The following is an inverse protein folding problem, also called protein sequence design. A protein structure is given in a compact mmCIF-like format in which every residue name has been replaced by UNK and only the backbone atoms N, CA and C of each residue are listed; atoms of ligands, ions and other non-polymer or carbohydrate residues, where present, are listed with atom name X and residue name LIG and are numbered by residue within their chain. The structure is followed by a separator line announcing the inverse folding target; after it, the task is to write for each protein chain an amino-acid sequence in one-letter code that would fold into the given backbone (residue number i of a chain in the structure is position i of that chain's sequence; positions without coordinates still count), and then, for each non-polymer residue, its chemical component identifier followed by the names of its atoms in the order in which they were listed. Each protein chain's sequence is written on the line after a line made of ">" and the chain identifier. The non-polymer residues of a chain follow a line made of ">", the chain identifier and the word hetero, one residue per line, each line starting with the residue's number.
data_IF_810777309222
#
_entry.id   IF_810777309222
#
_cell.length_a   1.000
_cell.length_b   1.000
_cell.length_c   1.000
_cell.angle_alpha   90.00
_cell.angle_beta   90.00
_cell.angle_gamma   90.00
#
_symmetry.space_group_name_H-M   'P 1'
#
loop_
_entity.id
_entity.type
_entity.pdbx_description
1 polymer ?
#
# COMPACT_ATOMS: atom_id res chain seq x y z
N UNK A 1 5.95 35.34 -49.56
CA UNK A 1 5.37 34.39 -50.29
C UNK A 1 6.51 33.20 -49.86
N UNK A 2 6.70 32.33 -48.97
CA UNK A 2 7.42 30.96 -48.30
C UNK A 2 8.07 30.85 -47.28
N UNK A 3 8.46 31.36 -45.94
CA UNK A 3 8.92 31.04 -44.88
C UNK A 3 8.46 29.36 -44.60
N UNK A 4 9.25 28.20 -45.20
CA UNK A 4 9.15 26.97 -44.47
C UNK A 4 10.65 26.63 -43.56
N UNK A 5 10.45 25.96 -42.38
CA UNK A 5 11.43 25.56 -41.37
C UNK A 5 12.22 24.52 -41.85
N UNK A 6 13.66 23.89 -42.55
CA UNK A 6 14.21 22.99 -42.26
C UNK A 6 14.95 22.50 -40.51
N UNK A 7 14.10 22.24 -40.07
CA UNK A 7 14.23 21.26 -38.95
C UNK A 7 15.38 20.43 -38.53
N UNK A 8 16.15 21.05 -37.54
CA UNK A 8 16.98 20.34 -36.36
C UNK A 8 17.74 19.03 -37.22
N UNK A 9 19.21 19.24 -37.56
CA UNK A 9 19.92 18.42 -37.32
C UNK A 9 20.13 17.90 -36.61
N UNK A 10 19.56 16.46 -36.40
CA UNK A 10 19.83 16.00 -34.84
C UNK A 10 21.15 15.18 -36.07
N UNK A 11 22.21 15.01 -34.75
CA UNK A 11 23.71 14.58 -34.70
C UNK A 11 23.32 13.01 -35.74
N UNK A 12 23.55 12.82 -36.46
CA UNK A 12 23.22 11.38 -37.24
C UNK A 12 25.30 11.22 -36.99
N UNK A 13 25.35 10.22 -36.48
CA UNK A 13 26.57 9.31 -36.86
C UNK A 13 27.65 9.27 -36.75
N UNK A 14 28.31 9.80 -35.51
CA UNK A 14 29.98 9.17 -35.26
C UNK A 14 29.98 8.23 -34.54
N UNK A 15 29.02 7.20 -34.67
CA UNK A 15 29.88 5.46 -34.30
C UNK A 15 31.18 5.32 -34.44
N UNK A 16 32.28 4.77 -33.77
CA UNK A 16 33.71 5.16 -34.27
C UNK A 16 33.35 3.77 -35.08
N UNK A 17 34.38 3.76 -35.78
CA UNK A 17 34.70 2.58 -36.70
C UNK A 17 34.56 1.11 -36.14
N UNK A 18 35.81 1.18 -35.04
CA UNK A 18 35.54 0.31 -33.92
C UNK A 18 34.03 -0.19 -33.08
N UNK A 19 33.63 0.73 -32.34
CA UNK A 19 32.48 0.08 -32.30
C UNK A 19 31.48 -0.65 -33.16
N UNK A 20 31.62 0.05 -34.31
CA UNK A 20 30.51 -0.55 -35.62
C UNK A 20 31.32 -2.35 -36.27
N UNK A 21 32.65 -2.26 -35.80
CA UNK A 21 33.15 -3.44 -36.17
C UNK A 21 32.88 -4.27 -35.11
N UNK A 22 32.76 -4.43 -33.63
CA UNK A 22 32.37 -4.88 -32.48
C UNK A 22 30.80 -4.87 -32.60
N UNK A 23 30.48 -4.29 -32.79
CA UNK A 23 28.61 -4.83 -32.65
C UNK A 23 28.71 -5.37 -33.72
N UNK A 24 29.38 -5.73 -35.29
CA UNK A 24 29.05 -6.74 -36.51
C UNK A 24 29.95 -8.32 -36.05
N UNK A 25 30.83 -7.91 -35.04
CA UNK A 25 31.63 -9.32 -34.43
C UNK A 25 30.57 -9.75 -33.04
N UNK A 26 29.67 -9.00 -33.10
CA UNK A 26 29.04 -9.60 -31.90
C UNK A 26 27.49 -9.77 -32.06
N UNK A 27 27.22 -9.67 -33.56
CA UNK A 27 25.65 -9.67 -34.21
C UNK A 27 26.55 -11.09 -35.28
N UNK A 28 27.48 -11.24 -35.44
CA UNK A 28 27.72 -12.86 -36.54
C UNK A 28 27.57 -14.17 -35.87
N UNK A 29 28.39 -13.81 -34.07
CA UNK A 29 28.60 -15.24 -33.53
C UNK A 29 26.95 -15.40 -33.42
N UNK A 30 26.90 -16.76 -34.26
CA UNK A 30 25.38 -17.20 -34.28
C UNK A 30 25.12 -17.96 -32.90
N UNK A 31 26.11 -17.38 -31.58
CA UNK A 31 25.99 -17.92 -30.37
C UNK A 31 26.26 -16.69 -29.59
N UNK A 32 24.79 -15.63 -29.73
CA UNK A 32 24.29 -14.64 -28.64
C UNK A 32 24.93 -15.14 -27.17
N UNK A 33 25.28 -15.72 -26.80
CA UNK A 33 25.89 -15.93 -25.22
C UNK A 33 25.89 -17.11 -24.99
N UNK A 34 27.21 -17.52 -25.06
CA UNK A 34 27.45 -18.94 -24.10
C UNK A 34 26.74 -19.72 -23.57
N UNK A 35 25.68 -18.88 -22.32
CA UNK A 35 24.95 -19.46 -21.57
C UNK A 35 23.38 -19.14 -22.17
N UNK A 36 22.83 -20.14 -22.49
CA UNK A 36 21.44 -20.41 -22.92
C UNK A 36 20.46 -21.05 -21.91
N UNK A 37 19.88 -20.30 -21.55
CA UNK A 37 18.86 -20.45 -20.15
C UNK A 37 17.86 -21.10 -20.24
N UNK A 38 17.40 -21.60 -21.97
CA UNK A 38 16.44 -22.37 -22.77
C UNK A 38 17.18 -23.45 -23.33
N UNK A 39 18.39 -23.75 -23.02
CA UNK A 39 19.07 -24.87 -23.55
C UNK A 39 18.63 -26.08 -22.65
N UNK A 40 19.12 -27.04 -23.05
CA UNK A 40 18.75 -28.64 -22.14
C UNK A 40 19.93 -28.99 -21.17
N UNK A 41 21.00 -28.37 -21.52
CA UNK A 41 22.53 -28.40 -20.48
C UNK A 41 22.22 -27.44 -19.66
N UNK A 42 21.50 -26.52 -19.82
CA UNK A 42 21.17 -25.48 -18.63
C UNK A 42 20.60 -25.77 -17.88
N UNK A 43 19.36 -26.49 -17.62
CA UNK A 43 18.56 -27.27 -16.57
C UNK A 43 18.93 -28.68 -16.38
N UNK A 44 20.14 -29.34 -16.98
CA UNK A 44 21.06 -30.34 -15.86
C UNK A 44 21.87 -29.86 -14.90
N UNK A 45 22.50 -28.28 -15.17
CA UNK A 45 23.62 -28.02 -14.49
C UNK A 45 22.45 -27.26 -13.15
N UNK A 46 21.39 -26.73 -13.63
CA UNK A 46 20.43 -26.19 -12.50
C UNK A 46 20.08 -27.01 -11.92
N UNK A 47 19.53 -28.67 -12.41
CA UNK A 47 19.07 -29.68 -11.42
C UNK A 47 20.43 -30.07 -10.42
N UNK A 48 21.81 -29.96 -10.76
CA UNK A 48 22.84 -30.56 -10.01
C UNK A 48 22.70 -29.75 -8.77
N UNK A 49 22.62 -28.04 -8.78
CA UNK A 49 22.39 -26.48 -8.20
C UNK A 49 21.44 -26.95 -7.47
N UNK A 50 19.91 -27.45 -7.61
CA UNK A 50 19.04 -27.45 -6.89
C UNK A 50 19.40 -28.72 -5.67
N UNK A 51 20.12 -30.18 -6.20
CA UNK A 51 20.40 -31.24 -5.64
C UNK A 51 21.63 -30.92 -4.43
N UNK A 52 22.37 -30.17 -4.87
CA UNK A 52 23.09 -29.39 -4.06
C UNK A 52 22.52 -28.60 -2.67
N UNK A 53 21.52 -27.98 -2.77
CA UNK A 53 20.67 -27.08 -1.92
C UNK A 53 19.80 -27.64 -1.56
N UNK A 54 19.45 -29.15 -0.28
CA UNK A 54 18.23 -29.83 -0.04
C UNK A 54 17.49 -28.36 0.52
N UNK A 55 16.61 -27.71 0.12
CA UNK A 55 15.78 -26.43 0.39
C UNK A 55 15.02 -27.48 1.33
N UNK A 56 14.10 -28.63 0.56
CA UNK A 56 13.25 -29.40 0.99
C UNK A 56 13.53 -29.69 2.49
N UNK A 57 14.90 -30.33 2.71
CA UNK A 57 15.30 -30.92 4.09
C UNK A 57 15.67 -29.61 5.04
N UNK A 58 16.10 -28.30 4.88
CA UNK A 58 16.59 -27.40 5.33
C UNK A 58 14.94 -26.61 5.83
N UNK A 59 13.92 -27.12 5.12
CA UNK A 59 12.80 -25.97 5.10
C UNK A 59 11.78 -26.78 5.62
N UNK A 60 11.27 -27.78 6.88
CA UNK A 60 10.12 -28.84 6.47
C UNK A 60 8.72 -27.84 6.22
N UNK A 61 7.86 -28.12 6.01
CA UNK A 61 6.65 -27.35 5.69
C UNK A 61 6.35 -26.85 7.54
N UNK A 62 6.53 -27.89 8.01
CA UNK A 62 6.24 -27.31 9.91
C UNK A 62 7.05 -26.16 10.05
N UNK A 63 8.49 -25.95 9.87
CA UNK A 63 8.89 -25.40 10.26
C UNK A 63 8.40 -23.88 9.52
N UNK A 64 8.53 -23.57 8.03
CA UNK A 64 7.97 -22.42 7.27
C UNK A 64 6.69 -22.00 7.84
N UNK A 65 5.82 -23.01 8.33
CA UNK A 65 3.89 -22.44 8.62
C UNK A 65 4.49 -21.56 10.19
N UNK A 66 5.65 -22.73 11.01
CA UNK A 66 5.63 -21.99 12.36
C UNK A 66 6.22 -20.68 12.08
N UNK A 67 7.38 -20.31 11.66
CA UNK A 67 7.79 -19.65 11.30
C UNK A 67 6.78 -17.88 10.74
N UNK A 68 6.11 -18.32 9.71
CA UNK A 68 5.22 -17.61 9.58
C UNK A 68 3.98 -17.20 10.14
N UNK A 69 3.69 -18.17 11.14
CA UNK A 69 2.92 -17.74 12.54
C UNK A 69 3.62 -17.17 12.98
N UNK A 70 4.86 -16.97 13.52
CA UNK A 70 5.21 -16.16 14.23
C UNK A 70 5.90 -14.62 13.88
N UNK A 71 5.99 -14.68 12.71
CA UNK A 71 6.19 -13.59 11.69
C UNK A 71 4.81 -12.94 12.20
N UNK A 72 4.06 -13.31 11.66
CA UNK A 72 2.36 -12.84 11.22
C UNK A 72 1.90 -12.04 13.03
N UNK A 73 2.63 -12.92 13.93
CA UNK A 73 2.26 -12.87 15.01
C UNK A 73 3.02 -11.15 15.55
N UNK A 74 4.17 -11.49 15.17
CA UNK A 74 4.95 -10.20 15.52
C UNK A 74 4.53 -9.45 15.01
N UNK A 75 3.96 -8.70 13.41
CA UNK A 75 3.68 -8.03 12.57
C UNK A 75 2.55 -7.47 13.66
N UNK A 76 1.50 -8.44 14.12
CA UNK A 76 -0.22 -7.88 14.44
C UNK A 76 0.29 -7.30 15.96
N UNK A 77 1.23 -7.82 16.77
CA UNK A 77 1.84 -6.73 17.97
C UNK A 77 2.40 -5.82 17.56
N UNK A 78 2.85 -5.36 16.22
CA UNK A 78 3.62 -4.21 16.04
C UNK A 78 2.26 -3.39 15.52
N UNK A 79 1.48 -3.78 14.75
CA UNK A 79 0.59 -3.07 14.49
C UNK A 79 -0.87 -2.55 15.09
N UNK A 80 -0.90 -3.74 15.86
CA UNK A 80 -1.83 -3.42 17.42
C UNK A 80 -1.07 -2.48 18.59
N UNK A 81 0.28 -2.77 18.33
CA UNK A 81 0.98 -1.34 19.28
C UNK A 81 0.75 0.53 18.75
N UNK A 82 0.46 0.73 17.45
CA UNK A 82 -0.26 1.33 17.19
C UNK A 82 -1.29 2.08 17.58
N UNK A 83 -1.80 2.67 18.96
CA UNK A 83 -2.62 2.80 20.00
C UNK A 83 -3.33 3.47 19.27
N UNK A 84 -4.72 3.15 18.45
CA UNK A 84 -5.53 4.28 17.76
C UNK A 84 -5.95 5.42 18.74
N UNK A 85 -6.23 5.24 20.13
CA UNK A 85 -6.56 6.25 20.96
C UNK A 85 -5.44 6.95 21.55
N UNK A 86 -3.90 6.97 21.25
CA UNK A 86 -3.09 7.95 21.33
C UNK A 86 -3.10 8.60 20.05
N UNK A 87 -2.67 7.94 18.56
CA UNK A 87 -2.88 8.72 17.09
C UNK A 87 -4.01 9.76 16.96
N UNK A 88 -5.48 9.26 17.25
CA UNK A 88 -6.72 9.94 17.53
C UNK A 88 -6.26 11.27 18.41
N UNK A 89 -5.85 11.22 19.43
CA UNK A 89 -5.67 12.17 20.17
C UNK A 89 -4.44 13.35 20.03
N UNK A 90 -3.29 12.19 19.54
CA UNK A 90 -2.99 13.40 19.19
C UNK A 90 -3.68 14.24 17.59
N UNK A 91 -3.72 13.21 16.89
CA UNK A 91 -4.27 14.35 15.20
C UNK A 91 -5.50 15.52 15.88
N UNK A 92 -5.95 15.12 16.95
CA UNK A 92 -7.64 16.11 16.85
C UNK A 92 -7.36 16.52 18.26
N UNK A 93 -5.93 16.74 18.89
CA UNK A 93 -6.10 17.22 20.68
C UNK A 93 -6.64 18.69 20.16
N UNK A 94 -6.57 19.26 18.99
CA UNK A 94 -7.45 21.24 18.83
C UNK A 94 -8.50 20.96 18.41
N UNK A 95 -9.08 20.11 18.15
CA UNK A 95 -10.46 19.58 17.24
C UNK A 95 -11.55 19.02 17.84
N UNK A 96 -11.19 18.68 19.24
CA UNK A 96 -12.24 17.90 19.68
C UNK A 96 -11.77 17.56 21.07
N UNK A 97 -12.87 17.84 22.48
CA UNK A 97 -12.86 17.33 23.64
C UNK A 97 -11.81 15.79 24.10
N UNK A 98 -11.16 16.12 25.03
CA UNK A 98 -10.75 14.25 25.21
C UNK A 98 -11.37 12.94 25.53
N UNK A 99 -12.51 13.56 26.00
CA UNK A 99 -13.84 12.90 26.39
C UNK A 99 -14.32 11.81 25.34
N UNK A 100 -14.79 12.57 24.25
CA UNK A 100 -15.53 12.81 22.71
C UNK A 100 -14.34 11.64 22.35
N UNK A 101 -13.01 11.70 22.37
CA UNK A 101 -11.92 11.48 21.50
C UNK A 101 -11.35 9.49 21.98
N UNK A 102 -11.79 9.61 23.14
CA UNK A 102 -11.27 8.65 23.78
C UNK A 102 -12.40 7.89 24.22
N UNK A 103 -14.18 8.14 24.17
CA UNK A 103 -15.25 7.10 23.89
C UNK A 103 -15.11 6.62 22.33
N UNK A 104 -15.02 7.74 21.40
CA UNK A 104 -14.71 7.24 20.46
C UNK A 104 -13.89 6.32 19.59
N UNK A 105 -12.94 6.24 20.39
CA UNK A 105 -11.67 5.52 20.21
C UNK A 105 -11.82 3.85 20.91
N UNK A 106 -12.84 3.86 22.10
CA UNK A 106 -13.29 2.40 22.45
C UNK A 106 -14.06 2.28 21.65
N UNK A 107 -15.21 2.72 20.71
CA UNK A 107 -16.31 2.43 20.10
C UNK A 107 -15.73 1.68 18.83
N UNK A 108 -14.76 2.35 18.22
CA UNK A 108 -14.24 2.18 17.06
C UNK A 108 -13.44 0.82 17.36
N UNK A 109 -12.46 0.75 18.60
CA UNK A 109 -12.15 -0.77 18.54
C UNK A 109 -12.79 -2.25 18.88
N UNK A 110 -14.43 -1.76 19.28
CA UNK A 110 -15.38 -2.62 19.24
C UNK A 110 -15.82 -3.06 18.30
N UNK A 111 -16.68 -2.16 17.33
CA UNK A 111 -16.85 -2.36 16.35
C UNK A 111 -16.55 -2.77 15.25
N UNK A 112 -14.90 -2.71 15.21
CA UNK A 112 -13.57 -3.55 14.40
C UNK A 112 -13.29 -4.55 14.72
N UNK A 113 -13.53 -5.15 16.28
CA UNK A 113 -13.68 -6.18 16.43
C UNK A 113 -14.93 -7.35 16.40
N UNK A 114 -16.15 -6.60 16.49
CA UNK A 114 -16.98 -7.16 16.34
C UNK A 114 -17.44 -7.47 14.51
N UNK A 115 -17.18 -6.86 13.58
CA UNK A 115 -16.46 -6.76 12.11
C UNK A 115 -15.92 -8.13 11.74
N UNK A 116 -14.44 -8.18 12.65
CA UNK A 116 -13.86 -9.32 12.55
C UNK A 116 -14.50 -10.34 12.56
N UNK A 117 -14.85 -10.48 14.04
CA UNK A 117 -15.78 -11.81 15.06
C UNK A 117 -17.12 -12.53 14.14
N UNK A 118 -17.49 -11.29 14.03
CA UNK A 118 -18.88 -11.87 13.35
C UNK A 118 -19.20 -11.96 10.83
N UNK A 119 -17.34 -11.15 10.76
CA UNK A 119 -17.40 -11.19 9.54
C UNK A 119 -18.88 -10.71 8.61
N UNK A 120 -18.92 -9.50 9.57
CA UNK A 120 -19.96 -8.68 8.79
C UNK A 120 -19.20 -7.85 7.77
N UNK A 121 -20.01 -7.87 6.61
CA UNK A 121 -19.71 -7.20 5.56
C UNK A 121 -19.85 -5.78 5.19
N UNK A 122 -19.62 -5.04 6.49
CA UNK A 122 -20.43 -3.28 6.95
C UNK A 122 -19.23 -2.99 5.70
N UNK A 123 -19.92 -1.95 5.22
CA UNK A 123 -18.87 -1.00 3.96
C UNK A 123 -18.56 0.15 4.96
N UNK A 124 -17.25 0.71 5.11
CA UNK A 124 -16.48 1.35 6.13
C UNK A 124 -17.55 2.13 5.99
N UNK A 125 -17.76 3.32 5.06
CA UNK A 125 -19.00 4.18 5.45
C UNK A 125 -19.91 4.02 6.70
N UNK A 126 -20.55 2.84 6.46
CA UNK A 126 -21.32 2.38 7.72
C UNK A 126 -21.17 2.33 8.91
N UNK A 127 -19.49 1.76 9.31
CA UNK A 127 -18.66 1.19 9.76
C UNK A 127 -18.64 3.13 10.53
N UNK A 128 -17.97 4.12 10.11
CA UNK A 128 -18.13 5.37 10.57
C UNK A 128 -19.28 5.65 10.89
N UNK A 129 -20.11 5.44 10.35
CA UNK A 129 -21.91 6.43 10.81
C UNK A 129 -22.10 5.84 12.27
N UNK A 130 -21.87 4.21 12.29
CA UNK A 130 -22.60 3.44 13.30
C UNK A 130 -20.83 4.05 14.73
N UNK A 131 -20.04 4.22 13.93
CA UNK A 131 -18.91 4.55 15.34
C UNK A 131 -19.43 6.16 15.89
N UNK A 132 -20.17 7.15 14.61
CA UNK A 132 -20.56 8.09 15.19
C UNK A 132 -21.73 8.49 16.02
N UNK A 133 -22.89 7.58 15.17
CA UNK A 133 -23.91 7.78 16.31
C UNK A 133 -24.14 6.86 17.83
N UNK A 134 -23.35 6.32 18.02
CA UNK A 134 -22.95 5.74 19.81
C UNK A 134 -22.55 7.09 20.62
N UNK A 135 -21.81 7.92 19.46
CA UNK A 135 -20.83 9.28 20.23
C UNK A 135 -22.11 10.63 20.14
N UNK A 136 -23.07 10.83 19.25
CA UNK A 136 -23.64 11.59 19.38
C UNK A 136 -25.27 11.17 18.70
N UNK A 137 -26.05 11.12 20.19
CA UNK A 137 -27.13 10.32 20.23
C UNK A 137 -28.56 11.29 19.57
N UNK A 138 -27.99 12.33 19.50
CA UNK A 138 -29.12 13.58 19.11
C UNK A 138 -29.34 13.54 17.11
N UNK A 139 -28.59 12.80 16.96
CA UNK A 139 -28.75 12.63 15.20
C UNK A 139 -28.75 11.44 14.50
N UNK A 140 -29.87 11.93 13.57
CA UNK A 140 -30.42 10.99 13.06
C UNK A 140 -29.49 10.30 12.40
N UNK A 141 -29.85 9.01 11.44
CA UNK A 141 -28.85 7.84 11.02
C UNK A 141 -28.51 8.71 9.55
N UNK A 142 -29.91 8.87 9.08
CA UNK A 142 -29.94 9.87 7.82
C UNK A 142 -29.01 11.16 8.12
N UNK A 143 -28.92 11.69 8.42
CA UNK A 143 -28.40 13.19 8.16
C UNK A 143 -26.58 12.73 9.06
N UNK A 144 -26.42 11.74 9.15
CA UNK A 144 -25.06 10.77 9.52
C UNK A 144 -24.06 10.65 8.22
N UNK A 145 -25.34 9.59 7.49
CA UNK A 145 -24.78 9.43 6.36
C UNK A 145 -24.88 10.48 5.22
N UNK A 146 -25.73 11.09 4.88
CA UNK A 146 -24.82 12.69 4.09
C UNK A 146 -23.89 13.37 4.57
N UNK A 147 -23.18 13.12 5.68
CA UNK A 147 -22.17 13.86 6.22
C UNK A 147 -21.00 13.01 6.14
N UNK A 148 -21.32 11.60 5.54
CA UNK A 148 -20.12 10.99 5.35
C UNK A 148 -19.87 10.41 3.89
N UNK A 149 -20.80 11.03 3.19
CA UNK A 149 -20.70 10.41 1.57
C UNK A 149 -19.85 11.56 0.77
N UNK A 150 -19.21 12.53 1.47
CA UNK A 150 -17.73 13.41 0.31
C UNK A 150 -16.60 12.16 1.10
N UNK A 151 -16.53 11.67 2.10
CA UNK A 151 -15.53 10.55 2.48
C UNK A 151 -16.04 9.38 1.95
N UNK A 152 -16.68 8.88 1.02
CA UNK A 152 -17.52 7.61 0.45
C UNK A 152 -16.75 7.80 -0.79
N UNK A 153 -16.54 9.08 -1.12
CA UNK A 153 -16.57 9.26 -2.82
C UNK A 153 -15.43 9.38 -2.71
N UNK A 154 -14.28 9.53 -2.04
CA UNK A 154 -13.06 9.56 -2.01
C UNK A 154 -12.36 8.64 -1.81
N UNK A 155 -12.91 7.44 -1.11
CA UNK A 155 -12.42 5.75 -0.69
C UNK A 155 -12.36 5.04 -2.21
N UNK A 156 -12.93 6.08 -3.57
CA UNK A 156 -13.45 5.57 -4.54
C UNK A 156 -12.83 5.97 -5.81
N UNK A 157 -11.57 6.92 -5.49
CA UNK A 157 -10.68 7.72 -6.54
C UNK A 157 -9.25 8.01 -6.11
N UNK A 158 -8.44 7.85 -6.64
CA UNK A 158 -7.26 8.36 -6.60
C UNK A 158 -6.43 9.64 -6.10
N UNK A 159 -7.29 10.51 -6.03
CA UNK A 159 -7.19 12.32 -6.03
C UNK A 159 -7.55 13.05 -4.47
N UNK A 160 -6.29 13.67 -4.09
CA UNK A 160 -6.33 14.31 -3.00
C UNK A 160 -6.83 13.72 -1.75
N UNK A 161 -6.51 13.71 -0.77
CA UNK A 161 -6.50 13.24 0.82
C UNK A 161 -7.52 14.67 1.32
N UNK A 162 -8.97 14.13 1.38
CA UNK A 162 -9.78 15.00 1.91
C UNK A 162 -10.16 14.92 3.04
N UNK A 163 -9.81 14.26 3.83
CA UNK A 163 -9.60 14.57 5.09
C UNK A 163 -8.19 15.50 5.70
N UNK A 164 -7.41 15.50 5.13
CA UNK A 164 -6.21 16.67 5.18
C UNK A 164 -7.19 17.62 4.90
N UNK A 165 -7.11 17.88 3.73
CA UNK A 165 -8.23 19.04 3.12
C UNK A 165 -9.36 19.32 3.96
N UNK A 166 -10.42 18.94 4.50
CA UNK A 166 -10.78 19.05 5.81
C UNK A 166 -10.67 19.76 6.60
N UNK A 167 -9.37 18.75 7.39
CA UNK A 167 -8.78 19.41 8.37
C UNK A 167 -8.12 20.41 8.35
N UNK A 168 -7.30 21.15 6.91
CA UNK A 168 -7.01 22.17 6.86
C UNK A 168 -7.78 23.35 7.11
N UNK A 169 -9.14 23.22 6.81
CA UNK A 169 -10.26 24.56 7.05
C UNK A 169 -10.75 24.79 7.86
N UNK A 170 -10.51 23.63 9.04
CA UNK A 170 -11.28 23.84 10.20
C UNK A 170 -10.33 24.22 11.69
N UNK A 171 -10.86 25.58 11.66
CA UNK A 171 -10.16 25.96 13.09
C UNK A 171 -9.78 25.02 14.68
N UNK A 172 -8.53 25.31 14.81
CA UNK A 172 -8.24 24.80 16.08
C UNK A 172 -8.73 25.56 17.05
N UNK A 173 -10.28 25.06 18.00
CA UNK A 173 -10.50 26.08 18.90
C UNK A 173 -9.70 25.01 20.46
N UNK A 174 -9.71 26.00 21.60
CA UNK A 174 -9.29 25.62 23.12
C UNK A 174 -10.54 25.34 23.09
N UNK A 175 -11.27 23.48 23.21
CA UNK A 175 -12.19 22.89 24.45
C UNK A 175 -11.61 22.88 25.51
N UNK A 176 -12.52 23.36 26.40
CA UNK A 176 -12.78 23.15 27.82
C UNK A 176 -13.25 21.81 28.16
N UNK A 177 -12.81 21.18 28.89
CA UNK A 177 -13.49 19.98 29.42
C UNK A 177 -14.12 20.39 30.29
#
# INVERSE_FOLDING_TARGET
>A
MNNQPSRSQFSANNSTQVELDLLNSIVLDDIAYPWNPEAAESDAYFDSLEEELPLSDLLTDLEMTSASEQFLNQTNLLFSAIDIQNSLSEKFSGLAPQNLLNNLGKIAVKIVDQVNSLGSILSLSDQLVHCVSEVLPGWDLEDLEVMARPLAYSMRGSQDDPVENTLATIQSNSWYD
#
